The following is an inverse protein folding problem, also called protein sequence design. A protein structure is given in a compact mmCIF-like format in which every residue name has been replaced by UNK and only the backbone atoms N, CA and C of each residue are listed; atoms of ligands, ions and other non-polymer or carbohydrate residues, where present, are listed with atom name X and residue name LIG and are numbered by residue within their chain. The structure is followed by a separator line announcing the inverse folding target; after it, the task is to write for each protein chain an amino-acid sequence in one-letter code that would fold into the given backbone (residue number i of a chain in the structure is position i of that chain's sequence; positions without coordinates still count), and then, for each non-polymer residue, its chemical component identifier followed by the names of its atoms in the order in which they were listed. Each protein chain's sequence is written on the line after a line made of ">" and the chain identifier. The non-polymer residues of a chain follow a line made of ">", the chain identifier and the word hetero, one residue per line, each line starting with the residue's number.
data_IF_995326907655
#
_entry.id   IF_995326907655
#
_cell.length_a   1.000
_cell.length_b   1.000
_cell.length_c   1.000
_cell.angle_alpha   90.00
_cell.angle_beta   90.00
_cell.angle_gamma   90.00
#
_symmetry.space_group_name_H-M   'P 1'
#
loop_
_entity.id
_entity.type
_entity.pdbx_description
1 polymer ?
#
# COMPACT_ATOMS: atom_id res chain seq x y z
N UNK A 1 -6.60 -4.41 23.91
CA UNK A 1 -4.95 -3.58 22.96
C UNK A 1 -4.66 -4.28 21.75
N UNK A 2 -3.79 -3.67 20.80
CA UNK A 2 -3.86 -4.26 19.73
C UNK A 2 -2.30 -4.09 19.49
N UNK A 3 -1.27 -4.36 19.33
CA UNK A 3 0.12 -4.56 18.86
C UNK A 3 0.49 -3.57 17.51
N UNK A 4 1.25 -2.55 17.78
CA UNK A 4 1.47 -1.28 17.14
C UNK A 4 1.68 -1.80 15.82
N UNK A 5 2.88 -2.38 15.90
CA UNK A 5 3.67 -3.11 14.69
C UNK A 5 3.87 -5.10 15.49
N UNK A 6 3.42 -5.91 14.71
CA UNK A 6 3.56 -6.79 14.73
C UNK A 6 5.55 -7.98 14.31
N UNK A 7 5.65 -7.38 13.09
CA UNK A 7 6.56 -7.65 12.77
C UNK A 7 7.63 -6.59 12.11
N UNK A 8 9.20 -6.27 12.45
CA UNK A 8 10.25 -5.83 11.95
C UNK A 8 11.12 -6.57 11.22
N UNK A 9 11.18 -6.18 10.14
CA UNK A 9 12.64 -6.83 9.02
C UNK A 9 13.57 -6.25 8.49
N UNK A 10 14.49 -6.95 8.17
CA UNK A 10 15.53 -6.43 6.96
C UNK A 10 15.59 -7.13 5.99
N UNK A 11 15.02 -7.11 5.10
CA UNK A 11 15.19 -7.64 3.78
C UNK A 11 16.15 -7.28 2.33
N UNK A 12 16.74 -8.49 1.89
CA UNK A 12 18.30 -7.83 1.39
C UNK A 12 18.57 -9.03 -0.11
N UNK A 13 18.79 -8.23 -1.04
CA UNK A 13 19.66 -9.04 -2.38
C UNK A 13 19.89 -10.50 -1.87
N UNK A 14 19.39 -11.77 -2.23
CA UNK A 14 20.21 -12.80 -2.07
C UNK A 14 21.41 -13.04 -3.22
N UNK A 15 22.37 -12.77 -2.90
CA UNK A 15 23.93 -13.01 -3.60
C UNK A 15 24.14 -14.71 -3.76
N UNK A 16 23.71 -15.53 -3.32
CA UNK A 16 23.72 -17.13 -3.48
C UNK A 16 22.83 -17.62 -4.35
N UNK A 17 21.85 -17.01 -4.85
CA UNK A 17 20.98 -17.51 -6.11
C UNK A 17 20.91 -16.43 -6.77
N UNK A 18 22.03 -16.91 -7.73
CA UNK A 18 22.52 -15.93 -8.75
C UNK A 18 21.88 -16.51 -9.65
N UNK A 19 21.42 -17.95 -10.24
CA UNK A 19 21.09 -18.69 -11.16
C UNK A 19 20.07 -18.38 -12.31
N UNK A 20 19.58 -17.95 -12.12
CA UNK A 20 17.94 -17.76 -12.86
C UNK A 20 18.26 -16.04 -13.22
N UNK A 21 18.19 -15.10 -14.33
CA UNK A 21 17.95 -13.83 -14.76
C UNK A 21 16.95 -12.96 -13.89
N UNK A 22 16.06 -13.26 -12.80
CA UNK A 22 15.73 -12.63 -11.70
C UNK A 22 16.41 -12.91 -10.69
N UNK A 23 16.85 -12.01 -9.69
CA UNK A 23 17.16 -12.29 -8.08
C UNK A 23 16.03 -12.42 -7.17
N UNK A 24 16.81 -12.94 -6.20
CA UNK A 24 15.60 -13.33 -4.91
C UNK A 24 15.70 -12.47 -3.84
N UNK A 25 15.07 -12.20 -2.93
CA UNK A 25 15.13 -11.50 -1.67
C UNK A 25 15.14 -12.23 -0.61
N UNK A 26 15.92 -12.50 0.34
CA UNK A 26 16.51 -12.84 1.68
C UNK A 26 15.84 -12.66 2.68
N UNK A 27 15.36 -12.60 3.43
CA UNK A 27 15.29 -12.04 5.04
C UNK A 27 16.48 -12.08 5.79
N UNK A 28 17.31 -11.03 5.93
CA UNK A 28 18.50 -10.49 6.40
C UNK A 28 18.41 -10.88 7.88
N UNK A 29 17.39 -10.04 8.67
CA UNK A 29 16.92 -10.14 9.83
C UNK A 29 15.62 -9.86 9.73
N UNK A 30 14.84 -10.33 11.23
CA UNK A 30 13.61 -9.96 11.63
C UNK A 30 13.40 -9.87 13.15
N UNK A 31 12.25 -9.40 13.39
CA UNK A 31 11.94 -9.22 15.05
C UNK A 31 10.49 -9.08 14.98
N UNK A 32 9.75 -9.81 16.04
CA UNK A 32 10.57 -10.97 16.93
C UNK A 32 10.84 -11.83 16.27
N UNK A 33 12.22 -13.01 16.55
CA UNK A 33 12.54 -14.24 15.72
C UNK A 33 11.76 -15.31 16.03
N UNK A 34 10.45 -14.89 16.78
CA UNK A 34 9.94 -16.46 17.20
C UNK A 34 8.05 -15.61 16.42
N UNK A 35 7.49 -16.69 16.03
CA UNK A 35 5.88 -16.12 15.78
C UNK A 35 5.09 -15.55 16.39
N UNK A 36 4.29 -14.63 16.40
CA UNK A 36 3.06 -14.51 17.27
C UNK A 36 2.04 -15.85 17.55
N UNK A 37 1.67 -15.97 18.19
CA UNK A 37 0.67 -16.96 18.30
C UNK A 37 -0.59 -16.81 17.80
N UNK A 38 -0.97 -15.43 17.76
CA UNK A 38 -2.11 -14.91 17.37
C UNK A 38 -2.12 -14.60 15.82
N UNK A 39 -0.91 -14.57 14.97
CA UNK A 39 -0.37 -13.54 14.04
C UNK A 39 0.78 -14.26 13.60
N UNK A 40 0.79 -15.68 12.98
CA UNK A 40 2.01 -15.63 12.67
C UNK A 40 2.61 -15.65 11.21
N UNK A 41 4.27 -15.45 10.96
CA UNK A 41 5.05 -14.65 9.64
C UNK A 41 4.14 -14.75 9.22
N UNK A 42 4.43 -13.50 8.08
CA UNK A 42 4.11 -13.95 6.74
C UNK A 42 4.87 -14.32 5.77
N UNK A 43 4.72 -15.55 5.45
CA UNK A 43 5.80 -16.26 3.75
C UNK A 43 5.20 -15.42 2.88
N UNK A 44 6.95 -15.42 1.97
CA UNK A 44 6.88 -14.62 0.94
C UNK A 44 6.64 -13.25 0.62
N UNK A 45 6.85 -12.45 2.32
CA UNK A 45 6.93 -10.89 2.10
C UNK A 45 8.45 -9.82 1.37
N UNK A 46 9.05 -11.29 0.86
CA UNK A 46 10.31 -10.76 0.19
C UNK A 46 9.82 -9.88 -1.52
N UNK A 47 8.58 -10.68 -1.66
CA UNK A 47 8.09 -10.35 -2.85
C UNK A 47 7.82 -9.18 -3.12
N UNK A 48 7.24 -8.74 -1.89
CA UNK A 48 6.64 -7.69 -2.03
C UNK A 48 7.42 -6.17 -1.50
N UNK A 49 8.83 -6.26 -1.20
CA UNK A 49 9.79 -5.81 -0.57
C UNK A 49 10.36 -5.27 -2.00
N UNK A 50 10.14 -5.86 -3.18
CA UNK A 50 10.68 -5.64 -4.22
C UNK A 50 9.97 -5.84 -5.72
N UNK A 51 8.62 -5.22 -5.98
CA UNK A 51 7.68 -5.94 -6.62
C UNK A 51 7.89 -5.76 -7.99
N UNK A 52 9.13 -5.26 -7.93
CA UNK A 52 9.12 -5.21 -9.93
C UNK A 52 10.33 -6.07 -9.87
N UNK A 53 11.09 -7.21 -8.76
CA UNK A 53 11.94 -7.75 -9.17
C UNK A 53 12.91 -7.56 -8.14
N UNK A 54 13.68 -8.38 -7.75
CA UNK A 54 15.26 -8.26 -7.31
C UNK A 54 16.31 -7.91 -8.04
N UNK A 55 16.52 -7.12 -8.07
CA UNK A 55 17.71 -6.53 -9.54
C UNK A 55 19.26 -5.71 -9.01
N UNK A 56 19.87 -6.38 -9.37
CA UNK A 56 21.10 -5.34 -9.20
C UNK A 56 21.44 -4.33 -10.14
N UNK A 57 21.64 -3.17 -9.46
CA UNK A 57 21.46 -1.75 -10.65
C UNK A 57 23.57 -1.46 -10.46
N UNK A 58 23.79 -0.16 -11.13
CA UNK A 58 25.07 -0.21 -11.49
C UNK A 58 24.93 1.25 -10.63
N UNK A 59 24.17 1.77 -10.02
CA UNK A 59 24.22 3.06 -8.94
C UNK A 59 23.15 3.23 -7.92
N UNK A 60 23.80 3.74 -6.93
CA UNK A 60 22.59 3.73 -5.92
C UNK A 60 21.59 4.42 -5.65
N UNK A 61 20.60 3.67 -5.49
CA UNK A 61 19.53 4.48 -5.50
C UNK A 61 18.67 4.97 -4.07
N UNK A 62 18.17 6.45 -4.15
CA UNK A 62 17.69 7.22 -2.96
C UNK A 62 16.52 6.04 -2.39
N UNK A 63 16.32 6.24 -1.07
CA UNK A 63 15.55 5.42 -0.58
C UNK A 63 13.98 5.82 -0.95
N UNK A 64 12.84 4.81 -1.00
CA UNK A 64 11.48 5.16 -1.31
C UNK A 64 10.49 4.24 -0.57
N UNK A 65 9.34 4.70 0.09
CA UNK A 65 8.67 4.31 1.14
C UNK A 65 7.33 3.87 0.00
N UNK A 66 6.44 2.63 0.22
CA UNK A 66 5.70 2.69 -0.42
C UNK A 66 4.48 1.77 0.97
N UNK A 67 3.08 1.30 0.68
CA UNK A 67 2.42 0.29 1.46
C UNK A 67 1.71 -1.03 0.67
N UNK A 68 2.24 -2.27 0.63
CA UNK A 68 1.74 -2.98 -0.02
C UNK A 68 0.64 -3.79 1.17
N UNK A 69 -0.62 -4.20 1.04
CA UNK A 69 -1.29 -4.95 1.53
C UNK A 69 -1.30 -6.58 1.07
N UNK A 70 -1.07 -7.68 2.31
CA UNK A 70 -1.44 -8.91 1.92
C UNK A 70 -2.44 -9.49 2.31
N UNK A 71 -3.47 -10.14 1.76
CA UNK A 71 -4.45 -11.06 2.02
C UNK A 71 -4.10 -12.54 2.35
N UNK A 72 -4.17 -13.59 3.26
CA UNK A 72 -3.97 -14.65 3.19
C UNK A 72 -4.33 -15.44 2.28
N UNK A 73 -3.23 -15.79 1.56
CA UNK A 73 -3.93 -16.59 0.00
C UNK A 73 -2.54 -17.51 -0.04
N UNK A 74 -2.24 -18.37 0.49
CA UNK A 74 -1.15 -19.28 0.02
C UNK A 74 -1.12 -20.09 -1.27
N UNK A 75 -0.22 -19.09 -2.18
CA UNK A 75 0.67 -19.83 -3.71
C UNK A 75 2.02 -20.40 -3.37
N UNK A 76 2.35 -21.46 -3.14
CA UNK A 76 3.80 -21.82 -3.67
C UNK A 76 4.14 -21.69 -4.73
N UNK A 77 5.03 -21.18 -5.28
CA UNK A 77 5.82 -21.19 -6.87
C UNK A 77 6.94 -21.85 -6.92
N UNK A 78 7.19 -23.18 -7.38
CA UNK A 78 7.99 -24.39 -7.30
C UNK A 78 9.37 -22.79 -8.00
N UNK A 79 10.57 -23.24 -8.42
CA UNK A 79 11.89 -22.60 -8.43
C UNK A 79 12.36 -23.31 -9.58
N UNK A 80 12.86 -23.70 -10.63
CA UNK A 80 13.28 -24.06 -11.85
C UNK A 80 15.24 -23.46 -11.95
N UNK A 81 15.80 -24.18 -11.95
CA UNK A 81 17.59 -23.40 -11.62
C UNK A 81 18.13 -24.26 -12.89
N UNK A 82 18.93 -23.03 -13.54
CA UNK A 82 19.70 -23.21 -14.34
C UNK A 82 21.11 -21.77 -14.28
N UNK A 83 22.39 -22.14 -14.63
CA UNK A 83 23.70 -21.66 -14.01
C UNK A 83 23.69 -19.93 -14.92
N UNK A 84 23.85 -18.87 -14.40
CA UNK A 84 23.92 -17.82 -14.89
C UNK A 84 25.49 -17.08 -15.04
N UNK A 85 25.72 -16.10 -16.22
CA UNK A 85 27.12 -15.66 -16.64
C UNK A 85 27.81 -14.84 -15.64
N UNK A 86 28.79 -14.20 -15.84
CA UNK A 86 30.03 -13.50 -15.21
C UNK A 86 29.50 -11.81 -15.26
N UNK A 87 29.37 -10.87 -14.05
CA UNK A 87 28.78 -9.72 -13.96
C UNK A 87 29.96 -8.91 -13.02
N UNK A 88 30.02 -7.41 -13.92
CA UNK A 88 30.93 -6.38 -13.48
C UNK A 88 31.25 -5.68 -11.96
N UNK A 89 32.23 -5.43 -12.38
CA UNK A 89 33.05 -5.22 -11.02
C UNK A 89 32.44 -4.61 -9.75
N UNK A 90 31.46 -4.10 -9.59
CA UNK A 90 30.70 -3.10 -8.90
C UNK A 90 28.99 -3.39 -8.92
N UNK A 91 28.37 -3.82 -8.40
CA UNK A 91 27.11 -3.58 -8.38
C UNK A 91 26.24 -3.43 -6.94
N UNK A 92 25.48 -2.96 -6.98
CA UNK A 92 24.68 -2.60 -5.77
C UNK A 92 23.10 -3.62 -5.49
N UNK A 93 23.14 -3.93 -4.21
CA UNK A 93 21.66 -4.75 -4.47
C UNK A 93 20.59 -4.01 -3.39
N UNK A 94 19.13 -3.92 -3.65
CA UNK A 94 18.34 -3.80 -3.14
C UNK A 94 18.33 -4.15 -1.26
N UNK A 95 18.20 -3.24 -0.45
CA UNK A 95 17.98 -3.41 0.55
C UNK A 95 16.20 -2.32 1.08
N UNK A 96 15.12 -3.68 1.51
CA UNK A 96 14.13 -2.82 2.47
C UNK A 96 14.02 -3.62 3.71
N UNK A 97 13.68 -2.16 4.45
CA UNK A 97 13.06 -2.08 5.79
C UNK A 97 11.95 -2.19 5.87
N UNK A 98 11.00 -3.11 6.51
CA UNK A 98 9.77 -3.38 6.72
C UNK A 98 9.49 -3.56 7.67
N UNK A 99 7.83 -2.79 7.90
CA UNK A 99 7.28 -3.26 9.48
C UNK A 99 5.84 -3.85 9.08
N UNK A 100 5.85 -4.56 9.27
CA UNK A 100 4.51 -4.90 9.51
C UNK A 100 3.59 -5.45 10.54
N UNK A 101 2.45 -4.98 10.02
CA UNK A 101 1.11 -4.71 11.16
C UNK A 101 -0.33 -5.08 10.28
N UNK A 102 -1.10 -5.32 11.33
CA UNK A 102 -2.56 -5.55 11.02
C UNK A 102 -3.33 -4.11 11.49
N UNK A 103 -2.88 -3.03 11.52
CA UNK A 103 -3.66 -1.83 11.82
C UNK A 103 -3.35 -0.70 10.68
N UNK A 104 -3.81 -0.24 10.60
CA UNK A 104 -3.70 1.01 8.86
C UNK A 104 -3.07 2.11 9.54
N UNK A 105 -2.12 2.30 10.22
CA UNK A 105 -1.28 3.74 10.47
C UNK A 105 -0.10 4.26 9.15
N UNK A 106 -0.61 4.06 7.82
CA UNK A 106 0.47 4.43 6.69
C UNK A 106 1.06 5.27 7.53
N UNK A 107 0.65 6.68 8.03
CA UNK A 107 1.64 7.92 8.05
C UNK A 107 2.68 8.10 9.43
N UNK A 108 1.98 7.14 9.86
CA UNK A 108 2.59 6.90 11.84
C UNK A 108 4.31 5.74 11.36
N UNK A 109 3.78 4.66 10.20
CA UNK A 109 4.85 3.84 9.73
C UNK A 109 5.44 4.41 9.07
N UNK A 110 5.13 5.15 8.22
CA UNK A 110 6.22 6.43 7.53
C UNK A 110 7.48 7.00 7.91
N UNK A 111 6.92 7.50 9.28
CA UNK A 111 7.39 8.44 10.06
C UNK A 111 8.57 7.66 10.88
N UNK A 112 8.01 6.45 12.03
CA UNK A 112 8.80 5.37 12.28
C UNK A 112 10.18 4.89 11.30
N UNK A 113 9.77 4.36 10.10
CA UNK A 113 10.77 4.07 8.85
C UNK A 113 11.83 5.10 8.62
N UNK A 114 11.24 6.44 8.86
CA UNK A 114 11.81 7.21 8.56
C UNK A 114 12.96 7.90 9.72
N UNK A 115 12.51 7.72 10.78
CA UNK A 115 13.16 8.03 12.01
C UNK A 115 14.50 7.00 12.19
N UNK A 116 13.34 5.34 11.89
CA UNK A 116 15.12 4.55 12.24
C UNK A 116 15.81 4.65 10.92
N UNK A 117 15.73 4.98 9.94
CA UNK A 117 16.84 5.50 8.66
C UNK A 117 17.45 5.99 9.03
N UNK A 118 16.95 7.61 9.67
CA UNK A 118 17.56 8.36 10.15
C UNK A 118 18.66 8.55 11.05
N UNK A 119 18.46 7.57 12.12
CA UNK A 119 19.44 6.65 13.40
C UNK A 119 20.28 6.10 12.94
N UNK A 120 20.22 4.92 11.94
CA UNK A 120 20.88 4.36 11.21
C UNK A 120 21.90 5.27 10.02
N UNK A 121 21.39 5.71 9.47
CA UNK A 121 22.13 7.05 8.53
C UNK A 121 23.28 7.92 9.57
N UNK A 122 22.57 8.61 10.35
CA UNK A 122 23.55 9.95 10.74
C UNK A 122 24.05 9.70 12.14
N UNK A 123 24.05 8.40 12.44
CA UNK A 123 24.73 7.43 13.61
C UNK A 123 24.14 8.41 14.64
N UNK A 124 22.91 8.58 15.13
CA UNK A 124 22.16 9.54 16.37
C UNK A 124 22.77 8.56 17.72
N UNK A 125 22.74 9.10 18.77
CA UNK A 125 22.91 9.14 20.19
C UNK A 125 22.17 8.02 20.55
N UNK A 126 21.20 7.11 19.85
CA UNK A 126 20.12 6.32 20.64
C UNK A 126 20.15 4.80 19.63
N UNK A 127 20.43 3.99 20.59
CA UNK A 127 20.79 2.40 19.83
C UNK A 127 19.22 2.34 18.83
N UNK A 128 19.44 1.53 17.75
CA UNK A 128 18.34 1.47 16.55
C UNK A 128 17.57 0.69 16.86
N UNK A 129 18.31 -0.84 18.22
CA UNK A 129 17.54 -1.77 18.74
C UNK A 129 16.33 -0.80 19.49
N UNK A 130 16.79 0.07 20.28
CA UNK A 130 15.64 1.16 21.47
C UNK A 130 14.49 1.26 20.38
N UNK A 131 14.84 1.90 19.57
CA UNK A 131 13.42 2.59 18.62
C UNK A 131 12.86 1.71 17.48
N UNK A 132 13.31 0.14 17.19
CA UNK A 132 12.68 -0.94 16.72
C UNK A 132 11.63 -1.61 17.91
N UNK A 133 12.72 -1.94 19.19
CA UNK A 133 12.01 -2.38 20.51
C UNK A 133 10.72 -1.53 21.11
N UNK A 134 11.08 -0.29 20.98
CA UNK A 134 9.82 0.18 20.94
C UNK A 134 8.56 0.80 20.00
N UNK A 135 9.06 0.67 19.07
CA UNK A 135 7.70 -0.06 17.50
C UNK A 135 7.11 -0.95 17.98
N UNK A 136 7.62 -1.82 18.15
CA UNK A 136 6.64 -3.58 18.30
C UNK A 136 6.34 -4.23 19.46
N UNK A 137 6.93 -3.09 20.50
CA UNK A 137 6.68 -3.17 22.51
C UNK A 137 4.92 -2.09 22.49
N UNK A 138 4.99 -1.08 21.39
CA UNK A 138 4.11 -0.58 21.08
C UNK A 138 2.36 -0.59 21.51
N UNK A 139 2.07 -0.86 22.18
CA UNK A 139 0.50 -1.40 22.45
C UNK A 139 -0.63 0.25 22.13
N UNK A 140 -1.72 0.10 21.37
CA UNK A 140 -2.85 0.85 21.12
C UNK A 140 -4.01 0.52 21.59
N UNK A 141 -4.84 1.06 21.75
CA UNK A 141 -6.58 0.71 22.31
C UNK A 141 -7.17 0.08 21.07
N UNK A 142 -7.74 -0.67 20.80
CA UNK A 142 -8.65 -1.11 19.16
C UNK A 142 -9.82 -0.12 19.26
N UNK A 143 -9.86 0.48 18.60
CA UNK A 143 -11.00 1.44 18.24
C UNK A 143 -12.57 0.83 17.82
N UNK A 144 -13.21 0.50 19.14
CA UNK A 144 -14.49 0.29 19.08
C UNK A 144 -14.64 -1.15 19.99
N UNK A 145 -14.31 -0.91 20.89
CA UNK A 145 -14.18 -1.33 22.36
C UNK A 145 -15.08 -0.46 23.16
N UNK A 146 -16.44 -0.20 23.94
CA UNK A 146 -17.17 -0.08 24.77
C UNK A 146 -16.35 0.23 26.02
N UNK A 147 -15.36 0.87 26.64
CA UNK A 147 -14.50 1.28 27.42
C UNK A 147 -15.55 2.02 28.12
N UNK A 148 -15.82 1.26 29.57
CA UNK A 148 -16.93 2.73 30.57
C UNK A 148 -16.00 3.72 30.69
N UNK A 149 -16.63 4.69 30.50
CA UNK A 149 -16.53 6.21 31.12
C UNK A 149 -15.27 6.65 32.18
N UNK A 150 -14.23 6.68 30.88
CA UNK A 150 -13.33 7.58 32.16
C UNK A 150 -12.87 8.83 31.25
N UNK A 151 -13.79 9.75 31.23
CA UNK A 151 -13.33 11.16 31.08
C UNK A 151 -13.03 11.64 29.84
N UNK A 152 -14.20 11.69 28.63
CA UNK A 152 -13.83 13.06 27.47
C UNK A 152 -13.01 13.68 27.74
N UNK A 153 -11.94 13.58 27.25
CA UNK A 153 -10.94 13.96 26.91
C UNK A 153 -11.02 14.59 25.93
N UNK A 154 -11.56 15.75 25.24
CA UNK A 154 -11.98 16.33 23.61
C UNK A 154 -10.77 16.21 22.81
N UNK A 155 -9.76 15.47 22.75
CA UNK A 155 -8.43 15.14 22.09
C UNK A 155 -8.09 13.61 21.64
N UNK A 156 -8.94 12.90 21.19
CA UNK A 156 -8.71 11.60 20.90
C UNK A 156 -7.39 11.01 19.86
N UNK A 157 -5.86 12.12 20.34
CA UNK A 157 -4.67 12.14 20.17
C UNK A 157 -3.67 11.36 21.03
N UNK A 158 -3.52 9.93 20.59
CA UNK A 158 -2.66 9.68 21.70
C UNK A 158 -1.25 9.80 20.42
N UNK A 159 0.04 10.51 21.59
CA UNK A 159 1.27 10.42 21.33
C UNK A 159 2.19 9.53 21.64
N UNK A 160 2.63 8.95 20.42
CA UNK A 160 3.58 7.42 20.90
C UNK A 160 5.28 8.35 20.57
N UNK A 161 6.47 8.24 21.11
CA UNK A 161 7.91 8.16 21.43
C UNK A 161 8.28 7.03 21.06
N UNK A 162 9.18 6.58 20.00
CA UNK A 162 10.26 5.62 19.17
C UNK A 162 11.45 5.94 20.12
N UNK A 163 11.75 7.32 20.46
CA UNK A 163 13.24 7.82 20.99
C UNK A 163 13.84 9.42 19.76
N UNK A 164 15.16 9.48 20.53
CA UNK A 164 15.61 10.56 19.63
C UNK A 164 14.41 12.04 19.45
N UNK A 165 14.35 12.00 20.29
CA UNK A 165 13.43 13.35 20.56
C UNK A 165 12.40 13.12 19.33
N UNK A 166 11.30 12.05 19.31
CA UNK A 166 10.45 12.14 18.35
C UNK A 166 9.18 11.83 18.78
N UNK A 167 7.92 12.39 18.21
CA UNK A 167 7.27 12.32 19.06
C UNK A 167 5.77 12.39 17.58
N UNK A 168 5.34 10.68 17.25
CA UNK A 168 4.36 10.50 16.58
C UNK A 168 3.06 10.56 17.57
N UNK A 169 1.81 11.43 16.63
CA UNK A 169 0.96 11.71 17.14
C UNK A 169 -0.70 10.37 16.54
N UNK A 170 -0.97 9.59 16.76
CA UNK A 170 -1.81 8.53 16.30
C UNK A 170 -2.81 9.22 16.83
N UNK A 171 -3.39 9.94 15.64
CA UNK A 171 -5.17 10.31 15.92
C UNK A 171 -6.09 9.19 15.49
N UNK A 172 -7.08 8.78 16.47
CA UNK A 172 -8.39 8.37 16.13
C UNK A 172 -9.44 8.89 15.33
N UNK A 173 -9.87 8.27 14.04
CA UNK A 173 -10.82 8.59 13.27
C UNK A 173 -11.41 9.81 13.90
N UNK A 174 -11.55 11.20 13.79
CA UNK A 174 -12.74 12.39 14.15
C UNK A 174 -13.79 11.70 14.15
N UNK A 175 -14.54 10.98 13.31
CA UNK A 175 -15.78 10.87 13.39
C UNK A 175 -16.05 9.27 12.56
N UNK A 176 -16.98 8.64 13.09
CA UNK A 176 -17.16 6.84 13.10
C UNK A 176 -17.65 6.72 11.75
N UNK A 177 -18.23 7.85 11.60
CA UNK A 177 -19.05 8.16 10.18
C UNK A 177 -18.93 8.02 8.68
N UNK A 178 -17.58 8.33 8.59
CA UNK A 178 -16.60 8.72 7.47
C UNK A 178 -15.05 8.41 7.01
N UNK A 179 -14.79 7.61 6.64
CA UNK A 179 -13.32 6.92 6.70
C UNK A 179 -12.46 7.85 6.10
N UNK A 180 -11.54 7.62 7.11
CA UNK A 180 -10.27 8.73 7.15
C UNK A 180 -8.74 8.40 5.83
N UNK A 181 -9.68 9.15 4.60
CA UNK A 181 -8.53 8.98 3.40
C UNK A 181 -7.75 9.82 3.19
N UNK A 182 -7.28 10.71 4.14
CA UNK A 182 -6.18 11.68 3.93
C UNK A 182 -6.14 12.40 2.64
N UNK A 183 -5.36 12.70 1.95
CA UNK A 183 -5.43 13.10 0.44
C UNK A 183 -5.36 12.39 -0.77
N UNK A 184 -5.91 10.53 -0.50
CA UNK A 184 -5.69 10.07 -1.02
C UNK A 184 -6.96 10.08 -2.24
N UNK A 185 -8.36 10.20 -1.98
CA UNK A 185 -9.57 10.63 -2.66
C UNK A 185 -9.58 11.82 -3.36
N UNK A 186 -8.84 13.17 -3.04
CA UNK A 186 -8.61 13.74 -3.47
C UNK A 186 -7.62 13.52 -4.72
N UNK A 187 -6.40 13.18 -4.46
CA UNK A 187 -5.16 12.57 -5.43
C UNK A 187 -6.24 11.75 -6.66
N UNK A 188 -6.85 11.01 -6.64
CA UNK A 188 -7.55 9.95 -7.15
C UNK A 188 -8.37 10.62 -8.36
N UNK A 189 -9.55 12.14 -8.04
CA UNK A 189 -9.78 12.57 -9.16
C UNK A 189 -8.68 13.63 -8.95
N UNK A 190 -7.83 13.96 -9.03
CA UNK A 190 -6.69 15.08 -9.53
C UNK A 190 -6.69 14.10 -10.60
N UNK A 191 -6.07 12.97 -10.63
CA UNK A 191 -5.04 12.05 -11.73
C UNK A 191 -6.14 11.35 -12.20
N UNK A 192 -7.29 10.88 -12.82
CA UNK A 192 -7.85 10.30 -13.12
C UNK A 192 -9.48 11.15 -13.65
N UNK A 193 -9.58 12.05 -13.01
CA UNK A 193 -10.99 13.50 -13.50
C UNK A 193 -11.83 12.69 -12.69
N UNK A 194 -13.24 13.79 -12.81
CA UNK A 194 -14.96 13.50 -11.74
C UNK A 194 -14.92 12.00 -12.67
N UNK A 195 -15.16 12.06 -14.35
CA UNK A 195 -15.66 11.09 -15.14
C UNK A 195 -15.42 9.54 -14.65
N UNK A 196 -13.99 9.71 -14.79
CA UNK A 196 -12.99 8.00 -14.62
C UNK A 196 -13.52 7.79 -13.41
N UNK A 197 -13.19 8.35 -12.41
CA UNK A 197 -13.49 8.20 -10.77
C UNK A 197 -14.86 7.57 -10.79
N UNK A 198 -16.34 8.43 -11.36
CA UNK A 198 -17.33 7.56 -11.46
C UNK A 198 -17.39 6.20 -11.89
N UNK A 199 -16.89 6.35 -13.09
CA UNK A 199 -16.72 4.80 -13.49
C UNK A 199 -16.65 3.98 -12.93
N UNK A 200 -14.88 3.92 -12.57
CA UNK A 200 -14.30 3.24 -11.51
C UNK A 200 -15.28 2.72 -10.09
N UNK A 201 -15.76 3.97 -9.46
CA UNK A 201 -17.10 3.90 -8.61
C UNK A 201 -17.88 2.71 -9.05
N UNK A 202 -18.51 2.85 -9.82
CA UNK A 202 -19.54 2.18 -10.34
C UNK A 202 -19.20 0.58 -10.94
N UNK A 203 -17.91 0.77 -11.40
CA UNK A 203 -17.29 -0.81 -11.73
C UNK A 203 -17.24 -1.93 -10.76
N UNK A 204 -16.62 -0.99 -9.10
CA UNK A 204 -16.36 -1.20 -8.06
C UNK A 204 -17.60 -1.51 -7.12
N UNK A 205 -18.87 -1.67 -7.61
CA UNK A 205 -20.23 -1.50 -7.14
C UNK A 205 -20.37 -2.87 -7.78
N UNK A 206 -20.58 -2.36 -9.01
CA UNK A 206 -20.84 -4.02 -9.89
C UNK A 206 -19.70 -4.77 -10.25
N UNK A 207 -18.48 -5.15 -8.72
CA UNK A 207 -17.84 -6.40 -8.82
C UNK A 207 -17.03 -6.40 -10.53
N UNK A 208 -16.60 -5.83 -11.09
CA UNK A 208 -15.81 -5.95 -12.06
C UNK A 208 -14.43 -6.05 -11.53
N UNK A 209 -13.54 -6.63 -12.41
CA UNK A 209 -12.14 -6.64 -12.32
C UNK A 209 -11.67 -4.72 -12.32
N UNK A 210 -10.67 -4.68 -11.69
CA UNK A 210 -10.18 -2.62 -11.70
C UNK A 210 -8.72 -3.00 -11.29
N UNK A 211 -8.17 -2.71 -12.51
CA UNK A 211 -6.62 -2.78 -12.47
C UNK A 211 -5.79 -1.54 -12.23
N UNK A 212 -5.62 -1.03 -11.11
CA UNK A 212 -4.43 0.40 -11.13
C UNK A 212 -3.12 0.32 -11.56
N UNK A 213 -2.60 1.02 -12.98
CA UNK A 213 -1.56 1.18 -13.31
C UNK A 213 -1.05 2.18 -12.92
N UNK A 214 0.35 2.33 -12.60
CA UNK A 214 1.44 3.69 -12.21
C UNK A 214 2.80 2.93 -12.33
N UNK A 215 3.56 3.93 -12.51
CA UNK A 215 5.30 3.90 -12.68
C UNK A 215 5.54 3.91 -10.91
N UNK A 216 4.87 4.72 -10.16
CA UNK A 216 4.55 5.27 -8.65
C UNK A 216 3.76 3.91 -7.90
N UNK A 217 4.37 3.37 -7.18
CA UNK A 217 3.96 2.42 -5.99
C UNK A 217 3.05 3.25 -5.04
N UNK A 218 3.37 4.46 -4.35
CA UNK A 218 2.47 5.21 -3.42
C UNK A 218 1.16 5.44 -4.49
N UNK A 219 1.39 5.93 -5.33
CA UNK A 219 -0.09 6.17 -6.25
C UNK A 219 -0.91 5.19 -6.28
N UNK A 220 -0.47 4.06 -6.76
CA UNK A 220 -1.40 2.92 -6.36
C UNK A 220 -2.05 2.35 -5.33
N UNK A 221 -1.03 2.61 -4.06
CA UNK A 221 -2.00 2.00 -2.87
C UNK A 221 -3.09 3.34 -2.67
N UNK A 222 -2.48 4.37 -2.61
CA UNK A 222 -3.63 5.61 -2.34
C UNK A 222 -4.53 5.96 -3.03
N UNK A 223 -4.31 5.33 -4.83
CA UNK A 223 -5.67 5.08 -5.65
C UNK A 223 -6.39 4.28 -5.24
N UNK A 224 -6.05 2.98 -4.64
CA UNK A 224 -6.30 1.49 -3.96
C UNK A 224 -7.74 2.11 -3.11
N UNK A 225 -7.19 2.97 -1.78
CA UNK A 225 -7.19 2.92 -1.12
C UNK A 225 -8.60 4.03 -1.11
N UNK A 226 -8.35 5.13 -2.02
CA UNK A 226 -9.43 6.02 -2.62
C UNK A 226 -10.80 5.17 -2.98
N UNK A 227 -10.30 4.05 -4.28
CA UNK A 227 -11.81 4.11 -4.38
C UNK A 227 -12.58 3.16 -3.33
N UNK A 228 -11.68 2.46 -2.26
CA UNK A 228 -12.89 1.68 -1.19
C UNK A 228 -13.04 3.07 -0.45
N UNK A 229 -12.44 4.12 -0.22
CA UNK A 229 -12.73 5.26 0.90
C UNK A 229 -14.35 5.35 0.21
N UNK A 230 -14.37 6.18 -1.09
CA UNK A 230 -15.64 6.47 -1.89
C UNK A 230 -16.56 5.43 -1.71
N UNK A 231 -16.84 4.23 -1.28
CA UNK A 231 -17.50 2.78 -1.42
C UNK A 231 -18.20 3.40 -0.22
N UNK A 232 -17.88 3.61 1.07
CA UNK A 232 -18.29 3.77 2.44
C UNK A 232 -19.80 4.13 2.00
N UNK A 233 -21.02 3.72 2.90
CA UNK A 233 -20.42 2.40 3.60
C UNK A 233 -20.13 1.02 3.66
N UNK A 234 -20.15 0.76 1.71
CA UNK A 234 -19.97 -0.62 1.67
C UNK A 234 -18.90 -1.25 1.92
N UNK A 235 -18.63 -2.83 2.02
CA UNK A 235 -17.34 -2.96 2.50
C UNK A 235 -17.12 -4.28 1.31
N UNK A 236 -15.91 -3.87 1.08
CA UNK A 236 -15.44 -4.59 -0.53
C UNK A 236 -15.03 -6.12 0.31
N UNK A 237 -15.40 -6.89 -0.73
CA UNK A 237 -14.86 -8.27 0.00
C UNK A 237 -14.33 -9.16 -0.94
N UNK A 238 -14.17 -9.13 -2.12
CA UNK A 238 -13.16 -9.88 -3.01
C UNK A 238 -11.60 -8.99 -3.10
N UNK A 239 -10.90 -9.95 -3.87
CA UNK A 239 -9.36 -9.75 -4.07
C UNK A 239 -9.04 -8.23 -4.11
N UNK A 240 -8.14 -7.97 -2.71
CA UNK A 240 -7.66 -6.37 -2.95
C UNK A 240 -6.05 -6.53 -2.60
N UNK A 241 -5.25 -6.21 -3.61
CA UNK A 241 -3.99 -6.24 -3.41
C UNK A 241 -2.98 -4.90 -3.83
N UNK A 242 -3.21 -3.44 -3.25
CA UNK A 242 -2.86 -2.55 -4.20
C UNK A 242 -1.78 -2.14 -4.94
N UNK A 243 -0.52 -3.43 -4.47
CA UNK A 243 0.45 -3.38 -4.89
C UNK A 243 0.52 -5.04 -5.60
N UNK A 244 0.68 -5.77 -6.59
CA UNK A 244 1.15 -6.55 -7.08
C UNK A 244 2.41 -7.12 -7.63
N UNK A 245 2.93 -8.05 -7.03
CA UNK A 245 4.76 -8.06 -7.47
C UNK A 245 4.46 -8.95 -8.64
N UNK A 246 5.56 -8.32 -9.70
CA UNK A 246 5.55 -9.03 -10.93
C UNK A 246 5.70 -11.09 -10.71
N UNK A 247 6.05 -11.15 -9.95
CA UNK A 247 6.13 -12.97 -10.00
C UNK A 247 4.42 -13.79 -9.72
N UNK A 248 3.63 -12.30 -9.37
CA UNK A 248 2.39 -13.30 -9.22
C UNK A 248 1.01 -12.67 -10.54
N UNK A 249 1.77 -12.03 -11.32
CA UNK A 249 0.89 -11.66 -12.60
C UNK A 249 -0.17 -12.55 -12.60
N UNK A 250 -0.10 -13.77 -12.61
CA UNK A 250 -1.00 -15.18 -12.74
C UNK A 250 -2.60 -14.54 -12.13
N UNK A 251 -2.43 -14.26 -10.88
CA UNK A 251 -3.76 -13.69 -10.01
C UNK A 251 -4.32 -13.00 -10.91
N UNK A 252 -3.98 -11.68 -11.97
CA UNK A 252 -4.95 -11.28 -12.89
C UNK A 252 -6.08 -12.11 -14.14
N UNK A 253 -5.69 -13.35 -13.89
CA UNK A 253 -6.43 -14.31 -15.05
C UNK A 253 -7.46 -15.11 -14.05
N UNK A 254 -7.58 -14.79 -13.17
CA UNK A 254 -8.43 -15.51 -11.82
C UNK A 254 -9.74 -14.75 -12.63
N UNK A 255 -11.16 -15.55 -12.35
CA UNK A 255 -12.45 -15.05 -12.28
C UNK A 255 -13.26 -14.27 -11.50
N UNK A 256 -12.04 -14.02 -10.45
CA UNK A 256 -13.20 -13.60 -9.32
C UNK A 256 -12.83 -12.00 -9.31
N UNK A 257 -13.50 -10.87 -9.06
CA UNK A 257 -13.81 -9.37 -9.14
C UNK A 257 -12.27 -9.31 -8.06
N UNK A 258 -11.77 -8.36 -8.68
CA UNK A 258 -10.47 -7.71 -7.67
C UNK A 258 -10.70 -6.06 -7.92
N UNK A 259 -9.89 -5.72 -6.93
CA UNK A 259 -8.89 -4.37 -7.43
C UNK A 259 -7.53 -4.55 -6.97
N UNK A 260 -6.53 -4.22 -8.06
CA UNK A 260 -5.08 -4.21 -8.02
C UNK A 260 -4.07 -3.66 -8.43
N UNK A 261 -3.91 -3.40 -7.76
CA UNK A 261 -2.21 -2.34 -8.45
C UNK A 261 -1.04 -2.88 -8.69
N UNK A 262 -0.66 -2.34 -10.36
CA UNK A 262 0.56 -2.82 -10.88
C UNK A 262 1.33 -2.10 -11.40
N UNK A 263 2.66 -2.05 -11.31
CA UNK A 263 3.60 -1.27 -11.84
C UNK A 263 3.52 -0.88 -13.29
N UNK A 264 3.50 -0.40 -14.10
CA UNK A 264 3.66 0.25 -15.36
C UNK A 264 4.99 -0.83 -15.94
N UNK A 265 5.70 -0.94 -15.73
CA UNK A 265 6.80 -1.63 -16.10
C UNK A 265 6.40 -3.09 -16.42
N UNK A 266 5.00 -3.60 -16.05
CA UNK A 266 4.47 -4.61 -16.52
C UNK A 266 3.82 -4.41 -17.14
N UNK A 267 3.35 -3.29 -17.99
CA UNK A 267 2.20 -2.80 -18.66
C UNK A 267 2.02 -3.91 -20.34
N UNK A 268 2.89 -4.00 -20.93
CA UNK A 268 2.70 -5.19 -21.68
C UNK A 268 2.34 -6.44 -21.25
N UNK A 269 2.29 -7.09 -20.79
CA UNK A 269 1.54 -8.22 -20.18
C UNK A 269 -0.02 -8.01 -19.09
N UNK A 270 -0.08 -6.91 -18.97
CA UNK A 270 -1.77 -6.47 -18.45
C UNK A 270 -2.40 -6.10 -19.91
N UNK A 271 -2.08 -5.95 -20.95
CA UNK A 271 -2.58 -5.40 -22.42
C UNK A 271 -3.35 -6.01 -22.72
N UNK A 272 -3.11 -7.88 -22.44
CA UNK A 272 -3.53 -9.22 -22.78
C UNK A 272 -5.14 -9.33 -22.33
N UNK A 273 -5.29 -8.36 -21.37
CA UNK A 273 -6.21 -8.85 -20.31
C UNK A 273 -7.68 -8.67 -20.78
N UNK A 274 -8.49 -9.62 -21.08
CA UNK A 274 -9.66 -9.11 -22.12
C UNK A 274 -10.72 -8.46 -21.13
N UNK A 275 -11.13 -8.90 -19.63
CA UNK A 275 -12.04 -8.78 -18.84
C UNK A 275 -11.76 -7.49 -17.77
N UNK A 276 -10.44 -7.06 -18.04
CA UNK A 276 -9.70 -6.15 -16.74
C UNK A 276 -9.98 -4.71 -17.28
N UNK A 277 -10.87 -3.92 -16.78
CA UNK A 277 -11.00 -2.39 -16.42
C UNK A 277 -9.20 -1.62 -15.98
N UNK A 278 -8.55 -0.80 -17.15
CA UNK A 278 -7.30 -0.70 -16.35
C UNK A 278 -7.54 1.08 -16.38
N UNK A 279 -7.42 1.06 -15.22
CA UNK A 279 -6.78 2.53 -14.83
C UNK A 279 -5.15 2.97 -14.67
N UNK A 280 -5.07 3.71 -15.90
CA UNK A 280 -3.55 4.49 -16.22
C UNK A 280 -3.31 5.39 -15.32
N UNK A 281 -3.22 5.67 -14.03
CA UNK A 281 -2.77 6.52 -13.13
C UNK A 281 -2.36 7.95 -13.53
N UNK A 282 -0.95 7.28 -14.61
CA UNK A 282 0.40 8.14 -15.27
C UNK A 282 -0.12 8.65 -16.00
N UNK A 283 -0.83 7.81 -17.07
CA UNK A 283 -1.75 8.63 -18.25
C UNK A 283 -3.12 9.43 -18.41
N UNK A 284 -3.73 9.24 -17.11
CA UNK A 284 -4.61 9.88 -16.57
C UNK A 284 -6.62 9.31 -17.36
N UNK A 285 -6.08 8.07 -17.43
CA UNK A 285 -6.75 7.75 -18.42
C UNK A 285 -7.29 6.14 -17.96
N UNK A 286 -8.76 5.91 -18.06
CA UNK A 286 -9.43 4.23 -17.90
C UNK A 286 -9.69 4.04 -19.45
N UNK A 287 -9.22 2.71 -19.40
CA UNK A 287 -9.63 1.80 -20.81
C UNK A 287 -10.83 0.57 -19.89
N UNK A 288 -11.54 0.76 -20.44
CA UNK A 288 -13.15 -0.65 -20.77
C UNK A 288 -12.95 -1.59 -21.80
N UNK A 289 -12.47 -3.09 -21.45
CA UNK A 289 -12.77 -4.05 -22.96
C UNK A 289 -14.27 -4.24 -22.99
N UNK A 290 -14.15 -4.12 -24.58
CA UNK A 290 -15.55 -4.14 -24.88
C UNK A 290 -16.19 -5.25 -24.96
N UNK A 291 -15.95 -6.58 -23.63
CA UNK A 291 -16.89 -6.96 -23.23
C UNK A 291 -17.13 -6.82 -22.00
N UNK A 292 -17.00 -6.08 -21.16
CA UNK A 292 -17.12 -5.06 -20.38
C UNK A 292 -18.42 -4.26 -20.20
N UNK A 293 -19.71 -4.33 -19.50
CA UNK A 293 -20.50 -3.23 -19.30
C UNK A 293 -20.86 -3.03 -17.77
N UNK A 294 -20.23 -1.53 -17.39
CA UNK A 294 -20.60 -1.48 -16.08
C UNK A 294 -22.02 -0.44 -16.23
N UNK A 295 -22.67 -0.87 -14.92
CA UNK A 295 -23.89 -0.09 -14.98
C UNK A 295 -23.86 0.92 -14.28
N UNK A 296 -23.82 2.53 -14.79
CA UNK A 296 -23.91 3.86 -14.64
C UNK A 296 -24.97 4.40 -13.19
N UNK A 297 -24.63 4.77 -13.04
CA UNK A 297 -25.66 5.66 -11.51
C UNK A 297 -27.07 6.16 -12.76
N UNK A 298 -28.07 6.11 -12.08
CA UNK A 298 -29.48 6.27 -13.36
C UNK A 298 -29.38 7.81 -13.02
N UNK A 299 -30.05 8.34 -14.01
CA UNK A 299 -30.19 9.68 -13.30
C UNK A 299 -31.45 9.90 -12.89
N UNK A 300 -31.82 10.97 -11.95
CA UNK A 300 -30.55 12.19 -12.29
C UNK A 300 -29.60 12.83 -11.41
N UNK A 301 -28.57 11.05 -10.34
CA UNK A 301 -27.79 11.09 -9.67
C UNK A 301 -26.46 11.39 -10.39
N UNK A 302 -26.68 10.78 -11.30
CA UNK A 302 -25.38 10.96 -11.97
C UNK A 302 -24.78 12.03 -12.36
N UNK A 303 -26.20 13.18 -12.96
CA UNK A 303 -25.91 14.21 -12.99
C UNK A 303 -25.28 15.52 -11.71
N UNK A 304 -26.30 15.13 -11.16
CA UNK A 304 -26.31 15.63 -9.52
C UNK A 304 -24.72 15.37 -9.20
N UNK A 305 -24.34 14.33 -8.76
CA UNK A 305 -22.84 14.16 -8.35
C UNK A 305 -22.26 14.40 -9.48
N UNK A 306 -21.93 14.53 -10.48
CA UNK A 306 -20.85 15.70 -11.51
C UNK A 306 -20.86 16.86 -11.04
N UNK A 307 -22.03 17.20 -11.07
CA UNK A 307 -22.60 18.90 -10.85
C UNK A 307 -21.34 19.34 -9.42
N UNK A 308 -21.93 18.34 -8.30
CA UNK A 308 -21.44 18.65 -6.89
C UNK A 308 -19.81 19.01 -6.87
N UNK A 309 -19.35 17.26 -7.22
CA UNK A 309 -17.91 17.16 -7.42
C UNK A 309 -17.75 18.43 -8.44
N UNK A 310 -17.79 18.62 -9.44
CA UNK A 310 -16.94 19.78 -10.40
C UNK A 310 -17.48 21.08 -9.38
N UNK A 311 -18.18 21.77 -8.71
CA UNK A 311 -18.09 22.85 -7.79
C UNK A 311 -17.16 22.65 -6.68
N UNK A 312 -16.81 21.12 -6.42
CA UNK A 312 -15.27 21.20 -5.30
C UNK A 312 -14.49 21.04 -6.00
N UNK A 313 -13.96 20.88 -7.51
CA UNK A 313 -13.01 20.44 -7.88
C UNK A 313 -12.16 22.08 -8.34
N UNK A 314 -12.86 22.99 -8.75
CA UNK A 314 -12.73 24.32 -8.27
C UNK A 314 -12.18 24.80 -7.17
N UNK A 315 -12.36 24.40 -6.07
CA UNK A 315 -12.38 25.19 -4.73
C UNK A 315 -10.75 23.75 -4.10
N UNK A 316 -10.93 22.56 -5.06
CA UNK A 316 -9.80 21.74 -4.17
C UNK A 316 -8.47 22.01 -5.03
N UNK A 317 -8.37 22.87 -5.85
CA UNK A 317 -7.24 23.81 -6.66
C UNK A 317 -6.94 24.80 -5.85
N UNK A 318 -7.41 25.74 -5.08
CA UNK A 318 -7.01 26.83 -4.36
C UNK A 318 -7.27 26.54 -2.86
N UNK A 319 -7.50 25.54 -1.85
CA UNK A 319 -7.71 25.53 -0.72
C UNK A 319 -7.43 24.28 -0.22
N UNK A 320 -6.19 24.27 0.41
CA UNK A 320 -5.54 23.52 1.02
C UNK A 320 -6.06 23.23 2.29
N UNK A 321 -7.26 23.47 2.86
CA UNK A 321 -8.04 23.62 3.97
C UNK A 321 -9.13 23.04 4.22
N UNK A 322 -9.71 21.73 3.42
CA UNK A 322 -10.87 21.09 3.90
C UNK A 322 -10.59 19.94 3.24
N UNK A 323 -9.22 19.10 3.13
CA UNK A 323 -8.47 17.86 3.00
C UNK A 323 -7.22 18.05 3.86
N UNK A 324 -6.84 18.78 4.81
CA UNK A 324 -5.68 18.71 5.21
C UNK A 324 -5.96 18.51 7.02
N UNK A 325 -5.52 17.25 7.17
CA UNK A 325 -5.29 17.04 8.35
C UNK A 325 -4.14 18.18 8.87
#
# INVERSE_FOLDING_TARGET
>A
MARLADYFLVVGYDLEKRGGGEGQGRILQRFPEKDWEDNPFPQGIELFCQPSGWQLVAERQPPSFFVALRKEEASEVDEDEGPGEPLPAQLYGPKSVVVVSRLDHTEVFRNCLGLIYTVHVDSLNVPLETVIGNLLTCTIPIAGGSQPEEEESEDSSRTITLGAGDRQVIQTPINDSLPVSGCSVSQLFRQLGIVNVLYLFCAALTEHKILFLSSSYQRLTDACRALLAIMFPLKYSFTYVPILPGKLLEVLSTPTPFIIGVNSFFRSETQELLDVIIADLDGGTVTIPECVHISLLPEPLLQHTQTVLSMLTGNLFSVNKIWSC
#
